data_IF_735830844564
#
_entry.id   IF_735830844564
#
_cell.length_a   1.000
_cell.length_b   1.000
_cell.length_c   1.000
_cell.angle_alpha   90.00
_cell.angle_beta   90.00
_cell.angle_gamma   90.00
#
_symmetry.space_group_name_H-M   'P 1'
#
loop_
_entity.id
_entity.type
_entity.pdbx_description
1 polymer ?
#
# COMPACT_ATOMS: atom_id res chain seq x y z
N UNK A 1 -4.87 -33.73 -7.36
CA UNK A 1 -5.14 -32.67 -8.39
C UNK A 1 -3.54 -32.52 -8.54
N UNK A 2 -3.93 -32.27 -10.33
CA UNK A 2 -2.31 -31.86 -10.92
C UNK A 2 -2.06 -30.80 -10.68
N UNK A 3 -2.66 -29.30 -9.97
CA UNK A 3 -2.13 -28.09 -9.61
C UNK A 3 -1.20 -28.44 -8.27
N UNK A 4 -1.81 -28.80 -7.26
CA UNK A 4 -1.00 -29.72 -6.45
C UNK A 4 0.50 -29.94 -6.62
N UNK A 5 0.30 -30.89 -7.49
CA UNK A 5 1.86 -31.47 -7.99
C UNK A 5 2.49 -30.43 -8.12
N UNK A 6 2.06 -29.54 -9.48
CA UNK A 6 2.88 -28.71 -9.94
C UNK A 6 3.47 -27.85 -9.01
N UNK A 7 2.51 -27.15 -7.86
CA UNK A 7 3.33 -26.50 -6.28
C UNK A 7 4.26 -27.42 -5.67
N UNK A 8 4.00 -28.53 -5.53
CA UNK A 8 4.99 -28.74 -4.77
C UNK A 8 6.76 -29.27 -5.65
N UNK A 9 6.29 -29.46 -6.87
CA UNK A 9 7.72 -29.30 -7.84
C UNK A 9 8.02 -27.89 -7.57
N UNK A 10 7.78 -26.52 -7.77
CA UNK A 10 7.86 -25.16 -7.80
C UNK A 10 8.90 -24.93 -6.58
N UNK A 11 7.96 -25.86 -5.64
CA UNK A 11 9.00 -25.35 -4.07
C UNK A 11 10.20 -26.42 -4.17
N UNK A 12 10.44 -27.79 -4.38
CA UNK A 12 11.22 -28.54 -4.73
C UNK A 12 12.69 -27.91 -5.43
N UNK A 13 12.06 -27.21 -6.78
CA UNK A 13 12.74 -26.60 -7.61
C UNK A 13 13.43 -25.51 -7.08
N UNK A 14 13.19 -24.92 -5.99
CA UNK A 14 13.48 -23.63 -5.29
C UNK A 14 15.16 -24.23 -4.81
N UNK A 15 15.45 -25.26 -4.84
CA UNK A 15 16.77 -26.03 -3.90
C UNK A 15 17.69 -25.86 -5.41
N UNK A 16 17.51 -26.40 -6.35
CA UNK A 16 18.12 -26.41 -7.64
C UNK A 16 18.95 -25.02 -7.95
N UNK A 17 18.07 -24.11 -7.78
CA UNK A 17 18.31 -22.62 -8.00
C UNK A 17 19.59 -22.16 -7.10
N UNK A 18 19.24 -22.50 -6.17
CA UNK A 18 19.85 -22.48 -5.03
C UNK A 18 21.06 -23.02 -5.00
N UNK A 19 21.58 -24.27 -5.15
CA UNK A 19 22.53 -24.39 -5.66
C UNK A 19 23.38 -24.24 -6.76
N UNK A 20 22.39 -23.93 -7.69
CA UNK A 20 23.55 -23.54 -9.12
C UNK A 20 23.61 -21.68 -8.77
N UNK A 21 23.17 -20.88 -8.22
CA UNK A 21 23.65 -19.73 -7.90
C UNK A 21 24.50 -19.57 -7.15
N UNK A 22 24.66 -20.52 -5.55
CA UNK A 22 25.44 -20.72 -4.70
C UNK A 22 26.87 -20.90 -5.10
N UNK A 23 26.91 -21.92 -6.04
CA UNK A 23 28.03 -22.69 -6.88
C UNK A 23 28.75 -21.48 -7.97
N UNK A 24 28.03 -20.99 -8.70
CA UNK A 24 28.74 -20.47 -9.63
C UNK A 24 28.83 -19.08 -9.66
N UNK A 25 28.17 -18.19 -8.25
CA UNK A 25 28.27 -16.38 -8.50
C UNK A 25 29.04 -16.45 -7.00
N UNK A 26 29.14 -17.77 -5.85
CA UNK A 26 28.93 -17.39 -4.33
C UNK A 26 30.61 -17.93 -4.31
N UNK A 27 30.53 -19.65 -5.15
CA UNK A 27 32.13 -19.71 -5.02
C UNK A 27 31.56 -21.27 -3.91
N UNK A 28 30.23 -21.19 -3.67
CA UNK A 28 30.05 -22.46 -2.54
C UNK A 28 31.19 -23.41 -2.97
N UNK A 29 31.77 -24.09 -2.10
CA UNK A 29 32.34 -25.64 -1.88
C UNK A 29 34.05 -25.09 -2.99
N UNK A 30 33.94 -23.94 -2.68
CA UNK A 30 36.20 -23.41 -3.43
C UNK A 30 36.65 -23.00 -2.40
N UNK A 31 36.44 -23.15 -0.73
CA UNK A 31 37.35 -23.14 -0.20
C UNK A 31 38.70 -24.28 0.05
N UNK A 32 39.75 -23.74 -0.01
CA UNK A 32 41.04 -24.56 0.06
C UNK A 32 41.25 -24.50 1.62
N UNK A 33 40.76 -24.39 2.59
CA UNK A 33 41.16 -24.55 4.10
C UNK A 33 41.06 -25.62 4.42
N UNK A 34 42.70 -25.75 5.10
CA UNK A 34 42.98 -27.19 5.99
C UNK A 34 42.01 -27.50 6.94
N UNK A 35 41.27 -26.50 7.48
CA UNK A 35 40.75 -26.16 8.39
C UNK A 35 39.35 -26.31 8.98
N UNK A 36 38.59 -27.88 9.06
CA UNK A 36 37.43 -27.87 9.19
C UNK A 36 36.34 -26.51 9.49
N UNK A 37 36.70 -26.31 10.66
CA UNK A 37 35.87 -25.11 11.28
C UNK A 37 35.80 -23.85 10.02
N UNK A 38 37.04 -23.78 9.23
CA UNK A 38 36.90 -22.69 8.26
C UNK A 38 36.38 -22.84 6.60
N UNK A 39 36.03 -24.30 6.78
CA UNK A 39 34.90 -24.78 5.73
C UNK A 39 33.41 -24.43 6.14
N UNK A 40 33.36 -24.85 7.02
CA UNK A 40 32.35 -24.57 7.97
C UNK A 40 31.41 -23.05 7.91
N UNK A 41 32.95 -22.31 8.00
CA UNK A 41 32.17 -20.47 7.90
C UNK A 41 31.89 -20.17 6.68
N UNK A 42 33.13 -20.73 5.38
CA UNK A 42 32.43 -20.15 4.35
C UNK A 42 31.34 -20.67 3.78
N UNK A 43 30.86 -22.18 3.88
CA UNK A 43 29.83 -22.47 3.39
C UNK A 43 28.76 -21.94 4.43
N UNK A 44 28.23 -21.70 5.42
CA UNK A 44 27.58 -20.64 6.17
C UNK A 44 27.72 -19.22 5.72
N UNK A 45 29.04 -18.83 5.65
CA UNK A 45 29.15 -17.26 4.87
C UNK A 45 27.99 -16.98 3.71
N UNK A 46 28.26 -18.43 2.87
CA UNK A 46 27.57 -18.55 1.72
C UNK A 46 26.43 -18.86 1.72
N UNK A 47 25.61 -19.11 2.27
CA UNK A 47 24.33 -19.29 2.65
C UNK A 47 23.61 -18.00 3.17
N UNK A 48 24.48 -17.06 3.93
CA UNK A 48 23.86 -15.99 4.43
C UNK A 48 23.98 -15.02 3.05
N UNK A 49 24.93 -14.85 2.26
CA UNK A 49 24.91 -13.93 1.08
C UNK A 49 24.19 -14.27 0.11
N UNK A 50 23.65 -15.73 -0.04
CA UNK A 50 22.59 -16.13 -0.92
C UNK A 50 21.21 -15.16 -0.13
N UNK A 51 20.96 -15.55 1.00
CA UNK A 51 19.95 -15.53 1.57
C UNK A 51 19.71 -13.48 1.52
N UNK A 52 20.53 -12.57 1.84
CA UNK A 52 20.40 -11.24 1.36
C UNK A 52 20.69 -10.59 0.23
N UNK A 53 21.42 -11.54 -1.01
CA UNK A 53 21.19 -11.08 -2.18
C UNK A 53 19.58 -11.68 -2.75
N UNK A 54 18.82 -12.54 -2.58
CA UNK A 54 17.66 -13.37 -2.49
C UNK A 54 16.76 -12.48 -2.07
N UNK A 55 16.36 -11.91 -0.59
CA UNK A 55 15.91 -10.97 -0.47
C UNK A 55 15.97 -9.11 -0.74
N UNK A 56 17.69 -9.05 -1.33
CA UNK A 56 17.33 -7.91 -1.99
C UNK A 56 16.72 -7.79 -3.25
N UNK A 57 17.25 -9.07 -4.19
CA UNK A 57 16.09 -8.88 -5.35
C UNK A 57 14.62 -9.21 -5.10
N UNK A 58 14.16 -10.05 -4.29
CA UNK A 58 12.95 -9.62 -3.98
C UNK A 58 11.96 -7.96 -3.59
N UNK A 59 13.04 -7.98 -2.87
CA UNK A 59 12.41 -6.25 -2.45
C UNK A 59 12.35 -5.18 -4.19
N UNK A 60 13.27 -5.80 -4.97
CA UNK A 60 13.45 -4.74 -5.91
C UNK A 60 12.75 -5.18 -7.03
N UNK A 61 12.41 -6.72 -6.90
CA UNK A 61 11.40 -7.11 -8.30
C UNK A 61 9.87 -7.94 -8.06
N UNK A 62 10.03 -8.51 -6.95
CA UNK A 62 9.09 -9.32 -6.31
C UNK A 62 8.05 -8.70 -4.62
N UNK A 63 8.58 -7.60 -4.47
CA UNK A 63 7.82 -7.14 -3.72
C UNK A 63 6.87 -5.71 -4.15
N UNK A 64 5.56 -6.37 -5.07
CA UNK A 64 4.49 -5.48 -5.54
C UNK A 64 4.66 -3.98 -4.92
N UNK A 65 5.25 -3.20 -4.78
CA UNK A 65 4.59 -1.75 -4.11
C UNK A 65 3.16 -1.72 -4.44
N UNK A 66 2.27 -3.10 -5.09
CA UNK A 66 1.40 -2.80 -5.59
C UNK A 66 0.17 -3.09 -4.41
N UNK A 67 0.94 -3.54 -3.24
CA UNK A 67 -0.39 -3.87 -1.56
C UNK A 67 0.09 -2.84 -1.15
N UNK A 68 0.85 -2.05 -1.36
CA UNK A 68 1.17 -0.38 -0.62
C UNK A 68 0.90 0.33 -1.83
N UNK A 69 0.38 0.53 -2.86
CA UNK A 69 -0.17 1.40 -3.73
C UNK A 69 -1.87 1.68 -3.43
N UNK A 70 -2.04 0.01 -3.62
CA UNK A 70 -3.36 -0.17 -3.33
C UNK A 70 -4.18 0.51 -2.12
N UNK A 71 -3.55 0.56 -0.86
CA UNK A 71 -3.82 1.20 0.37
C UNK A 71 -3.75 2.61 0.14
N UNK A 72 -2.43 3.16 -0.20
CA UNK A 72 -2.59 4.65 -1.18
C UNK A 72 -3.56 5.03 -1.95
N UNK A 73 -3.37 4.73 -3.24
CA UNK A 73 -4.44 5.22 -3.39
C UNK A 73 -5.68 4.77 -3.75
N UNK A 74 -6.62 4.65 -2.48
CA UNK A 74 -7.47 4.18 -2.31
C UNK A 74 -7.94 5.71 -1.12
N UNK A 75 -6.83 5.81 -0.45
CA UNK A 75 -6.83 7.37 0.31
C UNK A 75 -6.47 8.25 -0.25
N UNK A 76 -5.59 8.39 -1.47
CA UNK A 76 -5.42 9.45 -2.40
C UNK A 76 -7.04 9.54 -3.16
N UNK A 77 -8.08 8.78 -3.35
CA UNK A 77 -8.96 8.73 -4.59
C UNK A 77 -10.06 9.83 -3.46
N UNK A 78 -10.29 9.11 -2.25
CA UNK A 78 -10.88 9.87 -1.36
C UNK A 78 -10.46 11.44 -1.02
N UNK A 79 -9.01 11.57 -0.93
CA UNK A 79 -8.68 13.16 -0.65
C UNK A 79 -8.97 13.90 -1.77
N UNK A 80 -9.00 13.44 -2.94
CA UNK A 80 -8.87 14.17 -4.32
C UNK A 80 -11.02 14.54 -4.31
N UNK A 81 -11.74 13.22 -4.08
CA UNK A 81 -12.69 13.19 -4.06
C UNK A 81 -13.74 14.83 -2.92
N UNK A 82 -12.98 14.28 -1.33
CA UNK A 82 -13.20 15.51 -1.20
C UNK A 82 -12.95 17.12 -1.43
N UNK A 83 -11.24 17.40 -1.38
CA UNK A 83 -11.02 18.14 -2.39
C UNK A 83 -12.23 18.85 -2.99
N UNK A 84 -12.64 17.96 -4.42
CA UNK A 84 -13.40 18.97 -5.41
C UNK A 84 -15.06 19.35 -4.85
N UNK A 85 -15.19 17.82 -3.99
CA UNK A 85 -16.63 18.34 -3.16
C UNK A 85 -16.79 19.78 -2.43
N UNK A 86 -15.15 19.90 -2.12
CA UNK A 86 -15.79 20.78 -0.74
C UNK A 86 -15.28 22.28 -1.88
N UNK A 87 -14.74 22.18 -2.85
CA UNK A 87 -14.55 23.51 -4.02
C UNK A 87 -15.91 23.30 -4.60
N UNK A 88 -16.82 22.64 -5.09
CA UNK A 88 -18.13 22.63 -5.52
C UNK A 88 -19.00 23.49 -4.54
N UNK A 89 -18.96 23.27 -2.92
CA UNK A 89 -19.54 23.36 -2.22
C UNK A 89 -19.58 24.74 -2.23
N UNK A 90 -18.13 25.69 -2.36
CA UNK A 90 -17.73 27.02 -1.99
C UNK A 90 -18.13 27.77 -3.28
N UNK A 91 -18.37 27.21 -4.48
CA UNK A 91 -18.59 27.65 -6.24
C UNK A 91 -20.22 27.58 -6.15
N UNK A 92 -20.98 26.95 -5.14
CA UNK A 92 -22.31 26.94 -5.03
C UNK A 92 -22.88 28.20 -4.64
N UNK A 93 -21.77 28.58 -3.06
CA UNK A 93 -22.18 29.57 -2.02
C UNK A 93 -21.73 30.72 -2.93
N UNK A 94 -20.88 30.85 -3.98
CA UNK A 94 -20.76 31.72 -4.56
C UNK A 94 -21.57 32.48 -5.31
N UNK A 95 -22.56 31.22 -6.62
CA UNK A 95 -23.29 31.74 -6.91
C UNK A 95 -24.64 32.63 -6.64
N UNK A 96 -24.84 31.57 -5.14
CA UNK A 96 -26.31 32.29 -4.18
C UNK A 96 -25.75 33.69 -3.54
N UNK A 97 -24.25 33.84 -3.24
CA UNK A 97 -24.33 35.56 -3.34
C UNK A 97 -24.27 36.22 -4.41
N UNK A 98 -23.60 36.01 -5.38
CA UNK A 98 -24.02 36.76 -7.23
C UNK A 98 -25.64 36.83 -7.24
N UNK A 99 -26.51 35.61 -7.12
CA UNK A 99 -27.49 35.70 -7.37
C UNK A 99 -28.63 36.52 -6.27
N UNK A 100 -28.46 36.52 -5.08
CA UNK A 100 -28.98 37.26 -4.20
C UNK A 100 -28.44 38.86 -3.92
N UNK A 101 -28.67 39.78 -4.44
CA UNK A 101 -27.79 40.63 -3.87
C UNK A 101 -28.38 41.37 -2.19
N UNK A 102 -26.88 41.36 -1.23
CA UNK A 102 -26.58 41.56 -0.23
C UNK A 102 -26.63 40.29 0.66
N UNK A 103 -26.14 39.49 0.47
CA UNK A 103 -26.01 38.20 1.03
C UNK A 103 -24.72 37.71 1.00
N UNK A 104 -23.75 38.04 1.59
CA UNK A 104 -22.00 37.54 1.98
C UNK A 104 -21.99 35.88 2.19
N UNK A 105 -21.47 35.71 1.27
CA UNK A 105 -20.57 34.22 1.72
C UNK A 105 -20.13 33.22 2.95
N UNK A 106 -19.43 34.43 3.37
CA UNK A 106 -19.08 34.55 5.05
C UNK A 106 -20.42 34.37 5.89
N UNK A 107 -21.56 34.98 5.78
CA UNK A 107 -22.50 35.45 6.56
C UNK A 107 -23.19 34.23 6.49
N UNK A 108 -23.26 33.73 5.53
CA UNK A 108 -24.59 32.52 5.56
C UNK A 108 -23.06 31.40 6.20
N UNK A 109 -22.24 30.85 5.44
CA UNK A 109 -21.78 30.08 6.37
C UNK A 109 -21.72 30.06 7.84
N UNK A 110 -21.31 31.04 8.27
CA UNK A 110 -21.58 31.51 9.31
C UNK A 110 -22.48 30.91 10.23
N UNK A 111 -23.74 31.71 9.99
CA UNK A 111 -25.11 31.40 10.06
C UNK A 111 -25.41 29.75 10.32
N UNK A 112 -25.20 29.23 9.19
CA UNK A 112 -24.99 27.11 8.72
C UNK A 112 -23.94 27.13 9.68
N UNK A 113 -23.19 27.60 10.09
CA UNK A 113 -22.49 26.74 11.43
C UNK A 113 -22.75 26.74 12.82
N UNK A 114 -23.28 28.30 13.38
CA UNK A 114 -24.34 28.74 14.39
C UNK A 114 -25.57 28.02 14.30
N UNK A 115 -26.21 27.53 13.24
CA UNK A 115 -27.62 27.36 13.67
C UNK A 115 -27.92 25.49 13.72
N UNK A 116 -28.21 25.40 14.87
CA UNK A 116 -28.80 23.52 15.42
C UNK A 116 -29.64 22.40 14.71
N UNK A 117 -30.28 23.50 13.55
CA UNK A 117 -31.05 23.13 12.57
C UNK A 117 -30.25 22.29 11.29
N UNK A 118 -29.36 23.64 10.93
CA UNK A 118 -28.34 22.96 9.87
C UNK A 118 -27.61 22.20 10.27
N UNK A 119 -26.63 22.59 10.84
CA UNK A 119 -25.89 21.62 11.75
C UNK A 119 -26.41 19.80 11.74
N UNK A 120 -27.90 19.72 12.06
CA UNK A 120 -28.39 17.98 11.93
C UNK A 120 -29.06 18.37 10.75
N UNK A 121 -29.39 19.14 9.13
CA UNK A 121 -29.34 18.49 8.08
C UNK A 121 -28.05 18.08 7.48
N UNK A 122 -27.17 19.05 7.58
CA UNK A 122 -25.43 18.53 7.46
C UNK A 122 -25.11 17.36 8.40
N UNK A 123 -25.47 16.75 9.02
CA UNK A 123 -24.88 15.43 10.09
C UNK A 123 -25.65 14.33 9.13
N UNK A 124 -27.19 14.77 8.91
CA UNK A 124 -27.50 13.64 8.11
C UNK A 124 -27.39 13.47 6.59
N UNK A 125 -26.36 14.00 6.55
CA UNK A 125 -25.77 13.90 4.64
C UNK A 125 -24.61 12.92 4.85
N UNK A 126 -24.09 13.72 5.97
CA UNK A 126 -23.30 13.02 6.47
C UNK A 126 -23.27 11.61 6.79
N UNK A 127 -23.88 11.34 7.82
CA UNK A 127 -24.18 9.78 8.79
C UNK A 127 -24.52 8.65 7.21
N UNK A 128 -24.80 8.79 6.56
CA UNK A 128 -24.86 7.83 5.35
C UNK A 128 -24.07 7.28 4.93
N UNK A 129 -22.70 7.53 5.31
CA UNK A 129 -21.64 7.47 4.47
C UNK A 129 -21.09 5.98 5.38
N UNK A 130 -21.16 6.12 6.60
CA UNK A 130 -21.02 5.05 8.14
C UNK A 130 -21.19 3.70 8.32
N UNK A 131 -22.50 3.26 7.33
CA UNK A 131 -23.66 2.38 7.99
C UNK A 131 -23.52 1.29 6.78
N UNK A 132 -22.72 1.62 5.58
CA UNK A 132 -22.18 0.76 4.87
C UNK A 132 -21.31 -0.14 5.04
N UNK A 133 -20.33 -0.04 5.98
CA UNK A 133 -19.19 -0.50 6.75
C UNK A 133 -19.29 -1.78 7.55
N UNK A 134 -20.81 -1.75 8.21
CA UNK A 134 -21.07 -2.58 9.18
C UNK A 134 -21.92 -3.73 8.54
N UNK A 135 -22.28 -3.52 6.92
CA UNK A 135 -23.07 -4.95 6.58
C UNK A 135 -22.42 -5.83 5.50
N UNK A 136 -21.15 -6.12 5.88
CA UNK A 136 -20.49 -7.06 5.04
C UNK A 136 -19.52 -8.22 6.31
#
# INVERSE_FOLDING_TARGET
>A
SFIRMIEIYQIRWSIEVFFKEAKQLLGLGKCQSNDFDAQIADTTITMIQHILLTLKYRFEHYESKGALFDQVREGIVQSRLNERLWGLFIELLRLIDVLFDGIDEMEILERVLNDEKAYEMINRLLRNDFDMKNAA
#
